data_IF_008146442366
#
_entry.id   IF_008146442366
#
_cell.length_a   1.000
_cell.length_b   1.000
_cell.length_c   1.000
_cell.angle_alpha   90.00
_cell.angle_beta   90.00
_cell.angle_gamma   90.00
#
_symmetry.space_group_name_H-M   'P 1'
#
loop_
_entity.id
_entity.type
_entity.pdbx_description
1 polymer ?
#
# COMPACT_ATOMS: atom_id res chain seq x y z
N UNK A 1 -56.51 30.65 4.80
CA UNK A 1 -57.46 30.40 4.23
C UNK A 1 -56.76 29.71 2.74
N UNK A 2 -57.35 28.82 2.30
CA UNK A 2 -57.33 27.85 1.20
C UNK A 2 -57.33 28.80 0.04
N UNK A 3 -56.43 28.55 -0.88
CA UNK A 3 -56.73 28.42 -2.30
C UNK A 3 -55.65 26.99 -2.81
N UNK A 4 -56.61 26.03 -3.21
CA UNK A 4 -56.48 25.16 -4.49
C UNK A 4 -55.12 24.88 -5.18
N UNK A 5 -55.34 23.48 -4.83
CA UNK A 5 -55.49 22.32 -5.93
C UNK A 5 -54.65 22.40 -7.45
N UNK A 6 -54.41 21.59 -7.75
CA UNK A 6 -54.29 20.75 -8.51
C UNK A 6 -53.49 19.88 -8.82
N UNK A 7 -53.85 18.08 -8.74
CA UNK A 7 -53.14 17.03 -9.09
C UNK A 7 -53.70 16.71 -11.00
N UNK A 8 -53.06 15.51 -10.92
CA UNK A 8 -51.60 15.01 -11.79
C UNK A 8 -52.71 15.21 -13.55
N UNK A 9 -51.92 15.06 -14.47
CA UNK A 9 -52.14 14.91 -16.05
C UNK A 9 -52.14 13.26 -16.13
N UNK A 10 -53.06 12.75 -16.64
CA UNK A 10 -52.83 11.35 -17.35
C UNK A 10 -51.90 11.50 -18.24
N UNK A 11 -51.57 11.09 -19.21
CA UNK A 11 -51.07 10.11 -20.77
C UNK A 11 -50.60 9.28 -20.84
N UNK A 12 -51.73 8.09 -21.26
CA UNK A 12 -51.75 7.25 -21.80
C UNK A 12 -51.29 6.84 -23.23
N UNK A 13 -49.87 6.34 -23.56
CA UNK A 13 -49.84 5.59 -24.50
C UNK A 13 -49.52 4.33 -24.71
N UNK A 14 -50.34 3.87 -25.10
CA UNK A 14 -50.22 2.03 -25.84
C UNK A 14 -49.47 2.23 -26.71
N UNK A 15 -48.54 1.38 -27.15
CA UNK A 15 -47.66 1.01 -28.05
C UNK A 15 -46.75 -0.37 -28.10
N UNK A 16 -47.48 -1.18 -28.33
CA UNK A 16 -47.13 -2.63 -28.94
C UNK A 16 -46.73 -2.61 -30.15
N UNK A 17 -45.68 -3.66 -29.80
CA UNK A 17 -44.61 -4.30 -30.95
C UNK A 17 -43.31 -3.97 -31.05
N UNK A 18 -42.35 -4.49 -31.42
CA UNK A 18 -42.28 -6.14 -31.43
C UNK A 18 -41.33 -6.96 -30.62
N UNK A 19 -41.81 -8.21 -30.84
CA UNK A 19 -40.06 -9.44 -30.46
C UNK A 19 -39.20 -9.21 -31.16
N UNK A 20 -37.84 -9.15 -29.91
CA UNK A 20 -36.71 -9.42 -30.36
C UNK A 20 -36.11 -10.52 -29.95
N UNK A 21 -35.91 -11.12 -31.32
CA UNK A 21 -35.17 -12.80 -30.75
C UNK A 21 -33.78 -12.77 -30.20
N UNK A 22 -33.64 -13.96 -29.64
CA UNK A 22 -32.35 -14.35 -28.47
C UNK A 22 -31.45 -13.52 -29.69
N UNK A 23 -30.43 -12.87 -28.52
CA UNK A 23 -29.00 -13.32 -28.54
C UNK A 23 -29.02 -14.27 -27.17
N UNK A 24 -28.25 -15.03 -27.55
CA UNK A 24 -27.81 -16.36 -26.49
C UNK A 24 -25.83 -15.35 -26.73
N UNK A 25 -25.78 -14.56 -25.52
CA UNK A 25 -24.22 -14.51 -25.21
C UNK A 25 -23.98 -15.79 -24.85
N UNK A 26 -22.96 -16.35 -25.32
CA UNK A 26 -22.18 -17.47 -24.66
C UNK A 26 -21.54 -16.65 -23.42
N UNK A 27 -21.69 -17.65 -22.45
CA UNK A 27 -20.65 -17.11 -21.36
C UNK A 27 -19.12 -17.98 -22.31
N UNK A 28 -18.55 -16.83 -22.55
CA UNK A 28 -17.37 -17.39 -22.78
C UNK A 28 -15.92 -17.59 -21.31
N UNK A 29 -16.81 -18.06 -20.03
CA UNK A 29 -15.62 -18.02 -19.41
C UNK A 29 -15.46 -19.62 -19.07
N UNK A 30 -14.44 -20.59 -20.20
CA UNK A 30 -13.56 -21.11 -20.26
C UNK A 30 -12.19 -20.67 -21.05
N UNK A 31 -11.59 -19.58 -20.15
CA UNK A 31 -10.24 -19.14 -20.52
C UNK A 31 -10.10 -20.44 -20.05
N UNK A 32 -8.55 -21.50 -19.93
CA UNK A 32 -7.72 -22.32 -19.77
C UNK A 32 -6.87 -21.76 -19.07
N UNK A 33 -7.15 -20.67 -18.48
CA UNK A 33 -5.59 -20.08 -17.98
C UNK A 33 -5.83 -19.32 -16.28
N UNK A 34 -5.74 -20.24 -15.31
CA UNK A 34 -5.59 -19.71 -13.99
C UNK A 34 -4.72 -20.73 -13.43
N UNK A 35 -3.22 -21.06 -13.60
CA UNK A 35 -2.52 -21.83 -12.58
C UNK A 35 -1.46 -21.95 -13.39
N UNK A 36 -0.21 -21.70 -13.93
CA UNK A 36 0.83 -21.54 -14.11
C UNK A 36 1.31 -20.45 -13.91
N UNK A 37 1.06 -19.20 -13.89
CA UNK A 37 1.62 -18.34 -13.38
C UNK A 37 1.73 -17.76 -11.19
N UNK A 38 0.71 -18.82 -10.61
CA UNK A 38 0.86 -18.82 -9.21
C UNK A 38 1.94 -19.61 -8.75
N UNK A 39 3.10 -20.28 -9.66
CA UNK A 39 4.09 -21.27 -9.58
C UNK A 39 5.37 -20.29 -9.80
N UNK A 40 5.23 -18.98 -10.19
CA UNK A 40 6.38 -18.00 -10.21
C UNK A 40 6.51 -17.08 -9.10
N UNK A 41 5.54 -16.90 -8.19
CA UNK A 41 5.64 -16.32 -7.09
C UNK A 41 6.73 -17.58 -6.34
N UNK A 42 7.96 -16.76 -6.82
CA UNK A 42 8.71 -17.45 -5.64
C UNK A 42 8.48 -16.61 -4.46
N UNK A 43 8.41 -17.25 -3.08
CA UNK A 43 8.54 -17.23 -1.98
C UNK A 43 9.43 -16.62 -1.61
N UNK A 44 10.43 -15.83 -2.55
CA UNK A 44 12.03 -15.45 -2.00
C UNK A 44 11.25 -14.64 -0.41
N UNK A 45 11.72 -15.48 0.04
CA UNK A 45 11.53 -14.90 1.81
C UNK A 45 12.32 -13.46 1.61
N UNK A 46 11.50 -12.16 1.89
CA UNK A 46 12.36 -10.89 1.12
C UNK A 46 13.26 -10.44 1.92
N UNK A 47 14.67 -10.77 1.07
CA UNK A 47 15.74 -10.61 1.25
C UNK A 47 16.14 -9.17 0.04
N UNK A 48 15.81 -8.31 1.21
CA UNK A 48 16.34 -6.96 0.33
C UNK A 48 17.69 -6.83 -0.04
N UNK A 49 17.69 -6.49 -1.56
CA UNK A 49 19.59 -6.19 -1.95
C UNK A 49 20.40 -5.43 -0.83
N UNK A 50 21.58 -6.31 -0.42
CA UNK A 50 22.06 -5.57 0.65
C UNK A 50 22.18 -4.29 0.10
N UNK A 51 22.62 -3.50 1.17
CA UNK A 51 22.87 -1.74 1.39
C UNK A 51 24.20 -1.63 1.13
N UNK A 52 24.57 -1.62 -0.16
CA UNK A 52 26.19 -0.89 0.15
C UNK A 52 26.94 0.16 -0.15
N UNK A 53 27.44 0.89 1.05
CA UNK A 53 27.77 2.51 1.23
C UNK A 53 27.48 3.00 2.83
N UNK A 54 26.96 4.63 2.55
CA UNK A 54 26.65 5.14 3.20
C UNK A 54 25.14 5.53 2.92
N UNK A 55 24.44 5.42 4.09
CA UNK A 55 22.91 5.63 3.44
C UNK A 55 22.46 7.15 5.14
N UNK A 56 22.34 7.84 4.75
CA UNK A 56 21.51 8.87 5.10
C UNK A 56 20.30 8.78 6.16
N UNK A 57 20.01 8.31 7.60
CA UNK A 57 19.00 7.81 8.00
C UNK A 57 18.63 9.07 9.21
N UNK A 58 17.95 8.87 9.56
CA UNK A 58 17.33 9.68 11.21
C UNK A 58 17.30 9.21 11.97
N UNK A 59 17.71 9.88 13.39
CA UNK A 59 17.21 9.13 14.93
C UNK A 59 16.20 9.21 15.56
N UNK A 60 15.36 8.23 15.61
CA UNK A 60 13.81 8.01 15.86
C UNK A 60 13.59 8.22 16.75
N UNK A 61 14.76 7.78 18.09
CA UNK A 61 14.76 7.42 19.34
C UNK A 61 15.98 7.30 20.28
N UNK A 62 16.23 8.16 20.97
CA UNK A 62 16.93 7.78 22.22
C UNK A 62 16.83 7.27 23.54
N UNK A 63 17.16 6.23 23.93
CA UNK A 63 16.86 5.82 25.34
C UNK A 63 18.17 6.14 26.12
N UNK A 64 17.44 6.22 27.60
CA UNK A 64 18.55 6.74 28.56
C UNK A 64 20.02 5.53 28.77
N UNK A 65 19.71 4.77 28.12
CA UNK A 65 21.16 3.75 28.05
C UNK A 65 22.24 4.12 26.86
N UNK A 66 21.72 5.08 26.01
CA UNK A 66 22.48 5.90 24.94
C UNK A 66 22.06 4.94 23.39
N UNK A 67 21.53 4.10 24.21
CA UNK A 67 21.19 3.12 22.96
C UNK A 67 19.95 4.16 21.51
N UNK A 68 20.14 3.59 20.33
CA UNK A 68 19.19 4.70 19.77
C UNK A 68 18.44 3.50 18.47
N UNK A 69 17.96 3.94 18.24
CA UNK A 69 16.98 3.44 16.57
C UNK A 69 16.87 4.37 15.92
N UNK A 70 17.17 3.85 14.79
CA UNK A 70 17.38 5.45 13.13
C UNK A 70 16.01 4.71 12.58
N UNK A 71 15.78 5.86 11.76
CA UNK A 71 14.76 5.25 10.55
C UNK A 71 15.56 5.75 9.18
N UNK A 72 15.34 5.11 8.16
CA UNK A 72 16.01 5.58 6.86
C UNK A 72 15.33 5.32 5.75
N UNK A 73 15.35 5.81 4.74
CA UNK A 73 14.71 5.45 2.99
C UNK A 73 15.05 3.98 2.51
N UNK A 74 14.22 3.53 2.25
CA UNK A 74 14.35 1.95 2.16
C UNK A 74 14.17 1.17 3.30
N UNK A 75 13.70 1.18 4.65
CA UNK A 75 14.08 0.14 5.91
C UNK A 75 12.87 -0.48 5.52
N UNK A 76 12.67 -1.81 5.43
CA UNK A 76 12.09 -2.72 4.95
C UNK A 76 10.78 -3.11 6.07
N UNK A 77 11.43 -2.62 7.17
CA UNK A 77 10.26 -2.81 8.58
C UNK A 77 9.49 -1.04 8.47
N UNK A 78 8.15 -1.41 8.96
CA UNK A 78 7.56 -0.07 10.01
C UNK A 78 7.73 0.48 11.03
N UNK A 79 9.30 -0.17 11.68
CA UNK A 79 9.46 0.45 12.82
C UNK A 79 11.26 0.87 12.87
N UNK A 80 11.12 1.85 14.05
CA UNK A 80 13.02 1.83 13.67
C UNK A 80 13.57 1.16 14.54
N UNK A 81 14.92 1.22 13.27
CA UNK A 81 16.27 -0.09 13.78
C UNK A 81 16.73 0.33 14.45
N UNK A 82 17.52 -0.76 15.53
CA UNK A 82 18.44 -0.27 16.32
C UNK A 82 19.88 -0.17 15.92
N UNK A 83 20.32 0.67 16.02
CA UNK A 83 21.64 1.13 15.65
C UNK A 83 22.79 1.12 16.94
N UNK A 84 23.92 0.89 16.52
CA UNK A 84 25.38 0.82 17.33
C UNK A 84 25.92 2.32 16.73
N UNK A 85 26.46 3.12 17.78
CA UNK A 85 26.85 4.53 17.77
C UNK A 85 28.31 4.59 17.97
N UNK A 86 29.40 5.53 17.43
CA UNK A 86 30.21 6.01 17.83
C UNK A 86 30.69 7.23 18.23
N UNK A 87 28.96 7.52 18.80
CA UNK A 87 28.76 9.04 19.54
C UNK A 87 27.96 8.56 20.49
N UNK A 88 28.01 9.60 21.46
CA UNK A 88 27.09 9.64 22.46
C UNK A 88 25.51 10.20 21.88
N UNK A 89 24.29 9.93 21.67
CA UNK A 89 23.22 11.15 21.29
C UNK A 89 22.23 11.38 23.28
N UNK A 90 21.83 12.19 22.44
CA UNK A 90 20.88 12.96 23.94
C UNK A 90 19.68 12.95 23.31
N UNK A 91 18.42 13.15 23.97
CA UNK A 91 17.21 13.15 23.49
C UNK A 91 16.94 14.55 22.64
N UNK A 92 17.82 15.52 22.90
CA UNK A 92 17.72 16.99 22.03
C UNK A 92 18.38 16.36 20.39
N UNK A 93 18.81 15.37 20.09
CA UNK A 93 19.48 14.99 18.80
C UNK A 93 18.22 14.10 18.02
N UNK A 94 17.20 14.14 18.61
CA UNK A 94 15.89 13.55 17.77
C UNK A 94 15.41 14.02 16.80
N UNK A 95 15.04 13.26 15.56
CA UNK A 95 15.37 14.02 14.60
C UNK A 95 16.59 14.21 13.76
N UNK A 96 17.27 14.46 14.10
CA UNK A 96 18.50 14.90 12.99
C UNK A 96 18.84 13.85 12.30
N UNK A 97 19.86 14.32 11.64
CA UNK A 97 20.20 13.00 10.24
C UNK A 97 22.03 12.55 10.94
N UNK A 98 22.08 11.30 10.42
CA UNK A 98 22.52 10.42 10.64
C UNK A 98 23.38 9.57 9.94
N UNK A 99 24.81 9.41 9.26
CA UNK A 99 25.51 8.45 8.21
C UNK A 99 25.32 7.12 9.03
N UNK A 100 24.43 6.17 8.36
CA UNK A 100 24.58 4.60 8.68
C UNK A 100 25.36 3.86 8.24
N UNK A 101 26.15 2.72 8.61
CA UNK A 101 26.75 1.61 7.62
C UNK A 101 25.87 0.47 7.95
N UNK A 102 25.65 -0.68 7.15
CA UNK A 102 25.11 -1.62 7.55
C UNK A 102 26.20 -2.93 7.55
N UNK A 103 26.01 -3.83 8.67
CA UNK A 103 27.06 -5.04 8.56
C UNK A 103 26.38 -5.57 7.62
N UNK A 104 27.60 -6.02 6.66
CA UNK A 104 27.62 -6.84 5.11
C UNK A 104 26.24 -6.36 4.41
N UNK A 105 25.46 -5.25 4.88
CA UNK A 105 24.48 -4.99 4.23
C UNK A 105 23.64 -4.96 4.68
N UNK A 106 22.74 -5.87 5.74
CA UNK A 106 22.09 -6.13 6.29
C UNK A 106 21.39 -4.57 7.43
N UNK A 107 19.90 -4.39 6.72
CA UNK A 107 19.72 -3.06 6.98
C UNK A 107 18.64 -3.50 8.60
#
# INVERSE_FOLDING_TARGET
MSHRKSQPSKASETGESPVLEAVEIGDGSDSPFPEALSRLLIEDEGESPPIQGVVIGTIATVEESGEIRVNFPGNPGDSPVKACSAVVFQQNDLGREVALVFEKGDP
#
